data_IF_678273520058
#
_entry.id   IF_678273520058
#
_cell.length_a   1.000
_cell.length_b   1.000
_cell.length_c   1.000
_cell.angle_alpha   90.00
_cell.angle_beta   90.00
_cell.angle_gamma   90.00
#
_symmetry.space_group_name_H-M   'P 1'
#
loop_
_entity.id
_entity.type
_entity.pdbx_description
1 polymer ?
#
# COMPACT_ATOMS: atom_id res chain seq x y z
N UNK A 1 -64.04 -11.32 -19.03
CA UNK A 1 -62.47 -10.87 -18.22
C UNK A 1 -60.97 -11.03 -19.06
N UNK A 2 -60.95 -9.98 -19.95
CA UNK A 2 -59.54 -10.63 -20.83
C UNK A 2 -58.29 -9.97 -19.68
N UNK A 3 -57.49 -11.17 -19.87
CA UNK A 3 -56.34 -10.18 -19.00
C UNK A 3 -55.38 -10.18 -19.88
N UNK A 4 -55.63 -8.95 -21.30
CA UNK A 4 -54.71 -8.90 -21.81
C UNK A 4 -53.77 -7.66 -20.87
N UNK A 5 -52.86 -8.50 -20.16
CA UNK A 5 -51.78 -7.49 -19.66
C UNK A 5 -51.36 -6.61 -20.53
N UNK A 6 -51.93 -5.52 -20.99
CA UNK A 6 -51.61 -4.55 -22.03
C UNK A 6 -49.13 -4.73 -21.87
N UNK A 7 -48.74 -5.54 -23.22
CA UNK A 7 -47.27 -5.85 -22.90
C UNK A 7 -46.84 -4.66 -22.54
N UNK A 8 -47.35 -3.20 -23.22
CA UNK A 8 -47.35 -2.06 -23.16
C UNK A 8 -47.04 -1.41 -21.68
N UNK A 9 -48.12 -2.18 -20.72
CA UNK A 9 -47.83 -1.74 -19.10
C UNK A 9 -46.58 -2.82 -18.85
N UNK A 10 -46.54 -3.74 -19.27
CA UNK A 10 -45.48 -4.63 -18.48
C UNK A 10 -43.84 -3.90 -18.74
N UNK A 11 -44.02 -3.83 -20.50
CA UNK A 11 -42.19 -2.74 -20.65
C UNK A 11 -42.48 -1.38 -19.70
N UNK A 12 -43.48 -0.91 -20.01
CA UNK A 12 -43.31 0.03 -18.86
C UNK A 12 -42.71 -0.17 -17.37
N UNK A 13 -43.64 -1.06 -16.82
CA UNK A 13 -43.42 -1.32 -15.50
C UNK A 13 -41.39 -2.24 -15.27
N UNK A 14 -40.94 -2.86 -16.13
CA UNK A 14 -39.91 -3.38 -16.28
C UNK A 14 -39.15 -1.94 -16.77
N UNK A 15 -38.92 -0.85 -17.48
CA UNK A 15 -38.38 0.14 -17.81
C UNK A 15 -38.64 0.97 -16.32
N UNK A 16 -39.63 0.90 -15.82
CA UNK A 16 -39.58 2.14 -14.73
C UNK A 16 -38.56 0.69 -13.32
N UNK A 17 -38.52 -0.41 -13.35
CA UNK A 17 -37.63 -0.84 -12.25
C UNK A 17 -36.44 -0.86 -12.72
N UNK A 18 -35.94 -0.87 -13.90
CA UNK A 18 -34.92 -0.78 -14.52
C UNK A 18 -34.10 1.08 -14.25
N UNK A 19 -34.57 1.66 -14.22
CA UNK A 19 -34.46 2.95 -14.24
C UNK A 19 -34.03 3.31 -12.46
N UNK A 20 -35.47 2.52 -11.57
CA UNK A 20 -34.95 2.79 -10.28
C UNK A 20 -33.65 2.12 -9.88
N UNK A 21 -33.45 0.92 -10.24
CA UNK A 21 -32.40 0.05 -10.43
C UNK A 21 -30.85 1.00 -10.71
N UNK A 22 -30.93 1.71 -11.67
CA UNK A 22 -29.94 2.54 -11.91
C UNK A 22 -29.70 4.06 -11.22
N UNK A 23 -30.85 4.47 -10.78
CA UNK A 23 -30.34 5.66 -9.88
C UNK A 23 -30.36 4.80 -8.41
N UNK A 24 -30.70 3.76 -8.18
CA UNK A 24 -30.31 3.25 -6.50
C UNK A 24 -28.71 3.28 -6.91
N UNK A 25 -28.06 2.41 -7.98
CA UNK A 25 -26.81 1.70 -8.16
C UNK A 25 -25.81 3.03 -8.38
N UNK A 26 -26.47 4.34 -9.01
CA UNK A 26 -25.50 5.35 -8.97
C UNK A 26 -24.33 6.19 -8.08
N UNK A 27 -24.85 5.88 -6.92
CA UNK A 27 -24.41 6.49 -5.91
C UNK A 27 -23.32 6.11 -4.92
N UNK A 28 -22.27 6.41 -4.58
CA UNK A 28 -21.28 5.64 -3.71
C UNK A 28 -20.67 7.02 -2.99
N UNK A 29 -19.97 6.49 -1.50
CA UNK A 29 -19.12 7.51 -0.96
C UNK A 29 -18.07 6.69 -0.43
N UNK A 30 -17.14 7.90 -0.26
CA UNK A 30 -15.53 7.55 -0.52
C UNK A 30 -15.34 8.61 1.33
N UNK A 31 -14.66 7.26 2.05
CA UNK A 31 -14.12 7.85 3.20
C UNK A 31 -13.31 8.92 3.01
N UNK A 32 -12.72 9.58 4.55
CA UNK A 32 -11.30 10.71 4.71
C UNK A 32 -10.52 10.36 4.16
N UNK A 33 -10.41 8.43 4.79
CA UNK A 33 -9.27 7.64 5.14
C UNK A 33 -8.65 6.97 3.44
N UNK A 34 -9.75 7.52 2.62
CA UNK A 34 -9.56 6.54 1.55
C UNK A 34 -9.51 7.51 -0.19
N UNK A 35 -9.23 6.94 -0.89
CA UNK A 35 -9.61 7.49 -2.15
C UNK A 35 -10.18 6.66 -3.16
N UNK A 36 -10.93 6.91 -3.87
CA UNK A 36 -11.62 6.01 -4.90
C UNK A 36 -10.65 6.14 -6.23
N UNK A 37 -10.58 5.05 -6.79
CA UNK A 37 -10.23 4.68 -8.33
C UNK A 37 -11.12 4.42 -9.30
N UNK A 38 -11.71 5.05 -10.03
CA UNK A 38 -12.96 5.26 -10.90
C UNK A 38 -12.63 4.47 -12.11
N UNK A 39 -13.23 3.52 -12.56
CA UNK A 39 -12.98 2.45 -13.65
C UNK A 39 -13.87 2.68 -14.36
N UNK A 40 -13.72 2.64 -15.72
CA UNK A 40 -14.64 2.41 -16.53
C UNK A 40 -14.66 1.52 -17.53
N UNK A 41 -14.97 0.34 -17.62
CA UNK A 41 -14.48 -0.66 -18.61
C UNK A 41 -13.76 -1.51 -18.38
N UNK A 42 -13.04 -0.99 -16.88
CA UNK A 42 -11.30 -1.67 -16.32
C UNK A 42 -11.02 -0.85 -16.71
N UNK A 43 -10.81 0.08 -17.63
CA UNK A 43 -9.65 1.51 -17.20
C UNK A 43 -10.40 2.35 -17.13
N UNK A 44 -8.78 2.95 -16.35
CA UNK A 44 -8.49 4.15 -14.85
C UNK A 44 -9.28 5.38 -15.77
N UNK A 45 -10.40 6.19 -15.15
CA UNK A 45 -10.70 7.27 -15.56
C UNK A 45 -10.43 8.00 -14.60
N UNK A 46 -9.76 7.87 -13.37
CA UNK A 46 -9.43 9.27 -12.45
C UNK A 46 -9.59 8.71 -11.04
N UNK A 47 -9.16 9.96 -9.82
CA UNK A 47 -9.29 9.43 -8.48
C UNK A 47 -10.22 10.21 -8.39
N UNK A 48 -11.08 9.34 -7.32
CA UNK A 48 -12.11 10.37 -6.43
C UNK A 48 -12.01 10.80 -5.00
N UNK A 49 -12.49 12.07 -4.73
CA UNK A 49 -12.07 12.88 -3.33
C UNK A 49 -13.30 12.03 -2.46
N UNK A 50 -13.10 12.22 -0.94
CA UNK A 50 -13.75 11.77 -0.06
C UNK A 50 -15.04 12.44 -0.31
N UNK A 51 -16.24 11.91 -0.12
CA UNK A 51 -17.50 12.12 0.19
C UNK A 51 -18.45 11.57 -0.89
N UNK A 52 -19.27 11.96 -1.38
CA UNK A 52 -20.60 11.62 -2.22
C UNK A 52 -20.10 11.82 -3.71
N UNK A 53 -20.19 11.20 -4.33
CA UNK A 53 -20.00 10.97 -6.06
C UNK A 53 -20.95 9.95 -6.73
N UNK A 54 -21.15 10.18 -7.70
CA UNK A 54 -21.47 9.78 -8.57
C UNK A 54 -21.16 8.88 -9.63
N UNK A 55 -21.53 7.63 -10.22
CA UNK A 55 -20.93 6.35 -11.19
C UNK A 55 -22.30 6.15 -12.09
N UNK A 56 -21.64 5.74 -12.57
CA UNK A 56 -23.12 4.86 -14.23
C UNK A 56 -22.63 3.26 -13.71
N UNK A 57 -23.52 2.75 -13.56
CA UNK A 57 -23.94 1.62 -13.05
C UNK A 57 -23.62 0.83 -14.07
N UNK A 58 -22.92 -0.30 -13.83
CA UNK A 58 -22.91 -1.59 -14.79
C UNK A 58 -21.36 -1.20 -15.56
N UNK A 59 -21.42 0.24 -15.70
CA UNK A 59 -19.84 0.47 -16.83
C UNK A 59 -18.99 0.75 -15.88
N UNK A 60 -19.46 1.64 -14.80
CA UNK A 60 -18.09 2.01 -13.79
C UNK A 60 -18.29 1.27 -12.54
N UNK A 61 -17.16 1.15 -12.40
CA UNK A 61 -16.32 0.53 -10.97
C UNK A 61 -15.63 1.43 -10.26
N UNK A 62 -16.10 1.54 -8.49
CA UNK A 62 -15.06 2.36 -8.23
C UNK A 62 -13.80 1.24 -7.20
N UNK A 63 -12.82 1.32 -7.18
CA UNK A 63 -12.31 0.68 -6.13
C UNK A 63 -11.31 1.56 -5.07
N UNK A 64 -11.28 1.45 -3.67
CA UNK A 64 -11.31 2.15 -2.52
C UNK A 64 -9.42 1.88 -1.86
N UNK A 65 -9.25 2.73 -2.38
CA UNK A 65 -7.40 2.52 -1.31
C UNK A 65 -7.22 3.61 0.19
N UNK A 66 -6.69 2.58 0.96
CA UNK A 66 -6.78 3.67 2.29
C UNK A 66 -5.26 4.59 2.07
N UNK A 67 -5.32 5.45 2.26
CA UNK A 67 -4.39 6.68 2.10
C UNK A 67 -3.80 7.26 3.91
N UNK A 68 -4.22 5.58 4.25
CA UNK A 68 -3.31 6.21 6.36
C UNK A 68 -2.50 5.58 5.96
N UNK A 69 -1.50 5.66 7.19
CA UNK A 69 -0.27 5.19 7.54
C UNK A 69 -0.57 4.27 7.72
N UNK A 70 0.06 3.14 7.15
CA UNK A 70 0.52 1.66 7.21
C UNK A 70 2.12 1.32 8.20
N UNK A 71 2.09 0.27 8.53
CA UNK A 71 2.77 -0.17 9.19
C UNK A 71 3.68 -1.66 8.50
N UNK A 72 4.63 -2.19 8.05
CA UNK A 72 5.03 -3.51 7.86
C UNK A 72 6.25 -3.62 8.50
N UNK A 73 6.35 -4.91 9.44
CA UNK A 73 7.84 -5.37 10.25
C UNK A 73 8.40 -6.58 9.24
N UNK A 74 9.33 -6.24 9.35
CA UNK A 74 10.23 -7.26 8.95
C UNK A 74 11.01 -8.28 10.16
N UNK A 75 11.02 -9.24 10.68
CA UNK A 75 11.25 -10.09 11.36
C UNK A 75 12.31 -10.95 10.89
N UNK A 76 13.56 -11.16 11.65
CA UNK A 76 14.27 -12.07 11.23
C UNK A 76 15.50 -11.50 9.88
N UNK A 77 15.56 -10.51 9.58
CA UNK A 77 16.23 -10.38 8.60
C UNK A 77 17.93 -10.69 8.73
N UNK A 78 18.49 -11.23 8.42
CA UNK A 78 19.77 -11.46 8.16
C UNK A 78 20.87 -10.71 7.79
N UNK A 79 22.13 -9.84 7.87
CA UNK A 79 22.93 -9.00 7.06
C UNK A 79 24.06 -9.35 7.65
N UNK A 80 24.90 -9.42 7.36
CA UNK A 80 26.27 -9.57 7.13
C UNK A 80 26.98 -7.95 7.13
N UNK A 81 27.60 -7.82 8.47
CA UNK A 81 28.53 -6.41 8.89
C UNK A 81 29.66 -6.55 7.59
N UNK A 82 30.06 -4.92 8.00
CA UNK A 82 31.70 -4.62 7.22
C UNK A 82 32.82 -6.22 7.31
N UNK A 83 32.61 -6.05 9.13
CA UNK A 83 34.08 -7.08 9.28
C UNK A 83 33.24 -8.46 9.32
N UNK A 84 32.22 -8.78 8.21
CA UNK A 84 31.67 -10.18 8.25
C UNK A 84 31.27 -11.16 9.23
N UNK A 85 30.67 -10.11 10.38
CA UNK A 85 29.90 -10.84 11.57
C UNK A 85 27.94 -10.49 11.05
N UNK A 86 27.66 -11.48 11.08
CA UNK A 86 26.29 -12.13 10.65
C UNK A 86 25.18 -11.73 12.25
N UNK A 87 24.34 -10.73 11.60
CA UNK A 87 23.45 -10.43 12.60
C UNK A 87 22.21 -10.33 12.26
N UNK A 88 21.10 -11.08 12.81
CA UNK A 88 19.42 -10.51 12.66
C UNK A 88 19.13 -9.52 13.06
N UNK A 89 18.26 -8.47 12.39
CA UNK A 89 17.81 -7.31 12.28
C UNK A 89 15.99 -7.87 12.19
N UNK A 90 15.66 -6.82 13.62
CA UNK A 90 13.94 -6.52 13.29
C UNK A 90 13.69 -5.17 12.92
N UNK A 91 13.03 -5.17 11.67
CA UNK A 91 12.80 -3.46 11.30
C UNK A 91 11.26 -3.70 11.01
N UNK A 92 10.84 -1.92 11.18
CA UNK A 92 9.63 -2.01 10.76
C UNK A 92 9.36 0.02 10.13
N UNK A 93 8.57 -0.42 9.39
CA UNK A 93 8.78 0.80 8.24
C UNK A 93 7.09 1.23 8.26
N UNK A 94 7.19 2.64 8.52
CA UNK A 94 6.22 3.42 8.57
C UNK A 94 5.94 3.87 7.14
N UNK A 95 4.59 4.03 6.38
CA UNK A 95 4.36 4.47 5.14
C UNK A 95 3.38 4.78 4.55
N UNK A 96 2.44 5.99 3.92
CA UNK A 96 1.19 5.91 3.29
C UNK A 96 1.05 6.00 1.82
N UNK A 97 0.49 5.81 1.33
CA UNK A 97 -0.19 6.62 0.14
C UNK A 97 -0.11 7.59 -0.23
N UNK A 98 0.36 8.35 -1.12
CA UNK A 98 -0.43 9.81 -1.82
C UNK A 98 -1.60 9.86 -2.37
N UNK A 99 -2.16 10.59 -2.01
CA UNK A 99 -3.79 10.83 -1.77
C UNK A 99 -3.90 10.67 -3.59
N UNK A 100 -3.31 11.97 -4.27
CA UNK A 100 -3.31 12.20 -5.16
C UNK A 100 -2.77 10.86 -6.85
N UNK A 101 -1.76 9.79 -6.29
CA UNK A 101 -1.36 9.08 -6.27
C UNK A 101 -1.73 7.23 -6.10
N UNK A 102 -2.83 7.45 -6.23
CA UNK A 102 -4.17 6.16 -5.52
C UNK A 102 -4.23 5.41 -7.37
N UNK A 103 -4.14 6.26 -8.12
CA UNK A 103 -4.50 5.73 -9.71
C UNK A 103 -2.91 5.26 -9.84
N UNK A 104 -2.22 5.45 -9.93
CA UNK A 104 -0.77 4.71 -9.96
C UNK A 104 -0.51 3.67 -8.94
N UNK A 105 -0.97 3.67 -7.60
CA UNK A 105 -0.78 2.29 -7.15
C UNK A 105 -1.76 1.01 -7.71
N UNK A 106 -3.14 1.29 -8.38
CA UNK A 106 -3.94 0.22 -9.01
C UNK A 106 -3.00 -0.08 -10.44
N UNK A 107 -2.60 0.66 -10.96
CA UNK A 107 -2.33 0.42 -12.38
C UNK A 107 -0.92 -0.52 -12.01
N UNK A 108 -0.06 0.13 -11.41
CA UNK A 108 1.13 -0.59 -11.11
C UNK A 108 0.81 -1.85 -9.72
N UNK A 109 0.21 -2.03 -9.35
CA UNK A 109 0.19 -2.94 -7.86
C UNK A 109 -1.06 -3.39 -7.52
N UNK A 110 -2.23 -2.80 -8.18
CA UNK A 110 -3.72 -3.45 -7.90
C UNK A 110 -4.33 -3.12 -6.53
N UNK A 111 -3.51 -3.27 -5.34
CA UNK A 111 -3.61 -2.73 -3.64
C UNK A 111 -2.74 -2.40 -3.36
N UNK A 112 -2.74 -2.54 -1.74
CA UNK A 112 -1.86 -2.37 -0.81
C UNK A 112 -0.90 -3.70 -0.58
N UNK A 113 -2.02 -4.50 -0.87
CA UNK A 113 -0.43 -5.73 -0.60
C UNK A 113 0.32 -6.13 -1.61
N UNK A 114 -0.13 -5.58 -2.81
CA UNK A 114 0.33 -5.42 -4.47
C UNK A 114 1.16 -4.92 -4.24
N UNK A 115 1.26 -3.66 -3.96
CA UNK A 115 2.23 -2.35 -3.38
C UNK A 115 3.69 -2.98 -2.56
N UNK A 116 2.84 -3.77 -1.24
CA UNK A 116 3.62 -3.53 -0.24
C UNK A 116 4.48 -5.14 -0.73
N UNK A 117 4.19 -5.99 -1.63
CA UNK A 117 4.85 -7.36 -1.91
C UNK A 117 5.80 -6.93 -3.07
N UNK A 118 5.47 -6.13 -4.27
CA UNK A 118 5.98 -5.75 -5.35
C UNK A 118 7.26 -4.41 -5.19
N UNK A 119 6.78 -3.62 -4.14
CA UNK A 119 7.82 -2.71 -4.14
C UNK A 119 8.83 -2.52 -2.47
N UNK A 120 8.00 -2.44 -1.18
CA UNK A 120 8.21 -2.31 -0.27
C UNK A 120 9.05 -3.63 0.55
N UNK A 121 8.53 -4.97 0.08
CA UNK A 121 8.84 -5.58 0.83
C UNK A 121 10.31 -6.22 -0.11
N UNK A 122 10.61 -5.84 -1.33
CA UNK A 122 11.61 -5.61 -1.98
C UNK A 122 12.76 -5.19 -1.87
N UNK A 123 12.57 -3.82 -1.51
CA UNK A 123 13.64 -2.60 -0.88
C UNK A 123 14.16 -2.26 -0.08
N UNK A 124 12.99 -2.88 0.93
CA UNK A 124 13.36 -2.63 2.63
C UNK A 124 14.49 -3.51 3.14
N UNK A 125 14.65 -5.18 2.89
CA UNK A 125 15.19 -5.47 3.25
C UNK A 125 16.81 -5.48 2.56
N UNK A 126 16.76 -5.46 1.35
CA UNK A 126 17.76 -4.80 0.48
C UNK A 126 18.37 -3.99 1.25
N UNK A 127 17.92 -2.56 1.24
CA UNK A 127 18.56 -1.58 1.60
C UNK A 127 19.49 -1.72 3.03
N UNK A 128 18.59 -2.21 4.19
CA UNK A 128 19.20 -2.47 5.45
C UNK A 128 20.17 -3.51 5.65
N UNK A 129 20.36 -4.88 4.57
CA UNK A 129 21.36 -5.19 4.30
C UNK A 129 22.55 -4.36 3.76
N UNK A 130 22.43 -3.74 2.53
CA UNK A 130 23.64 -2.71 1.70
C UNK A 130 24.03 -1.98 3.01
N UNK A 131 23.05 -1.14 3.83
CA UNK A 131 23.48 -0.05 4.53
C UNK A 131 24.69 -0.49 5.84
N UNK A 132 24.03 -2.10 6.50
CA UNK A 132 24.43 -2.80 7.44
C UNK A 132 25.81 -2.99 7.10
N UNK A 133 26.08 -3.88 5.77
CA UNK A 133 27.74 -3.75 5.12
C UNK A 133 28.41 -3.18 5.17
N UNK A 134 27.88 -1.55 5.89
CA UNK A 134 28.89 -0.71 5.44
C UNK A 134 29.42 -0.30 6.70
N UNK A 135 28.75 -1.10 7.96
CA UNK A 135 29.37 -0.70 9.41
C UNK A 135 30.07 -1.86 9.77
N UNK A 136 30.91 -1.32 10.78
CA UNK A 136 31.70 -2.84 11.76
C UNK A 136 30.10 -3.35 12.58
N UNK A 137 30.15 -4.56 13.11
CA UNK A 137 29.22 -4.72 14.31
C UNK A 137 29.41 -3.85 15.36
N UNK A 138 29.99 -3.30 15.74
CA UNK A 138 30.56 -2.50 17.14
C UNK A 138 29.81 -1.38 16.93
N UNK A 139 29.89 -0.72 15.50
CA UNK A 139 29.93 0.29 15.18
C UNK A 139 28.28 0.68 15.31
N UNK A 140 27.74 -0.46 14.39
CA UNK A 140 26.32 -0.38 14.20
C UNK A 140 25.65 -0.05 15.33
N UNK A 141 26.27 -0.72 16.57
CA UNK A 141 25.60 -0.88 17.93
C UNK A 141 25.45 0.44 18.85
N UNK A 142 26.76 0.76 18.55
CA UNK A 142 27.71 2.23 19.51
C UNK A 142 26.80 3.29 18.67
N UNK A 143 26.65 3.32 17.11
CA UNK A 143 26.14 4.65 16.75
C UNK A 143 24.52 4.19 15.84
N UNK A 144 23.81 3.72 16.86
CA UNK A 144 22.77 3.26 16.12
C UNK A 144 21.81 4.45 15.79
N UNK A 145 21.89 5.63 16.57
CA UNK A 145 21.02 6.49 15.73
C UNK A 145 21.65 7.00 14.53
N UNK A 146 23.23 7.00 14.02
CA UNK A 146 23.38 7.10 12.95
C UNK A 146 23.25 5.83 11.61
N UNK A 147 23.24 4.35 12.09
CA UNK A 147 23.19 3.54 11.30
C UNK A 147 21.58 3.96 11.57
N UNK A 148 20.73 4.05 12.19
CA UNK A 148 18.91 4.24 11.82
C UNK A 148 18.93 5.75 10.74
N UNK A 149 19.39 6.40 10.77
CA UNK A 149 19.46 7.33 10.03
C UNK A 149 19.77 7.42 8.63
N UNK A 150 20.67 6.29 8.36
CA UNK A 150 21.67 6.15 6.94
C UNK A 150 20.33 4.91 6.16
N UNK A 151 20.23 4.07 7.12
CA UNK A 151 19.13 3.05 7.20
C UNK A 151 17.31 3.46 6.24
N UNK A 152 16.84 4.43 7.21
CA UNK A 152 16.01 5.21 7.00
C UNK A 152 16.34 5.99 5.17
N UNK A 153 17.67 6.75 5.36
CA UNK A 153 17.50 7.59 3.85
C UNK A 153 17.97 6.35 2.61
N UNK A 154 18.45 5.65 2.92
CA UNK A 154 18.76 4.32 1.78
C UNK A 154 17.43 3.87 1.41
N UNK A 155 16.18 3.74 2.27
CA UNK A 155 15.05 3.56 2.44
C UNK A 155 14.14 4.31 1.10
N UNK A 156 14.29 5.42 1.78
CA UNK A 156 13.62 6.69 1.35
C UNK A 156 14.08 6.81 -0.33
N UNK A 157 15.15 7.01 -0.61
CA UNK A 157 15.93 7.06 -1.77
C UNK A 157 15.52 5.98 -2.53
N UNK A 158 15.07 4.41 -2.35
CA UNK A 158 15.11 3.19 -2.89
C UNK A 158 13.61 3.00 -3.40
N UNK A 159 12.81 3.71 -2.49
CA UNK A 159 11.36 3.22 -2.29
C UNK A 159 10.40 4.25 -3.50
N UNK A 160 10.76 4.87 -4.72
CA UNK A 160 9.99 5.71 -5.39
C UNK A 160 8.76 5.33 -5.75
N UNK A 161 7.91 5.73 -6.06
CA UNK A 161 6.28 5.70 -6.64
C UNK A 161 5.29 6.61 -5.42
N UNK A 162 4.31 5.89 -5.90
CA UNK A 162 3.16 6.48 -5.40
C UNK A 162 2.94 6.42 -3.96
N UNK A 163 4.28 6.06 -3.20
CA UNK A 163 4.31 5.78 -1.63
C UNK A 163 5.46 6.63 -0.86
N UNK A 164 5.00 7.17 0.09
CA UNK A 164 6.00 8.18 0.99
C UNK A 164 6.74 7.37 2.46
N UNK A 165 7.78 6.50 2.78
CA UNK A 165 8.33 6.38 3.64
C UNK A 165 8.47 7.67 4.78
N UNK A 166 7.34 7.40 5.85
CA UNK A 166 7.30 8.10 7.39
C UNK A 166 8.27 8.33 8.03
N UNK A 167 8.74 6.48 8.45
CA UNK A 167 9.65 6.21 9.07
C UNK A 167 10.17 5.17 9.18
N UNK A 168 11.21 4.69 9.73
CA UNK A 168 11.98 3.61 9.72
C UNK A 168 12.41 3.00 11.41
N UNK A 169 11.80 2.24 12.13
CA UNK A 169 12.57 1.74 12.98
C UNK A 169 13.46 0.30 13.19
N UNK A 170 14.44 0.01 13.56
CA UNK A 170 15.78 -0.93 14.01
C UNK A 170 15.38 -1.16 15.38
N UNK A 171 14.12 -2.43 15.50
CA UNK A 171 13.70 -2.87 16.99
C UNK A 171 15.22 -3.62 17.62
N UNK A 172 15.77 -4.65 16.84
CA UNK A 172 16.79 -4.96 17.48
C UNK A 172 17.78 -5.46 16.48
N UNK A 173 19.15 -5.56 17.12
CA UNK A 173 20.49 -6.44 16.11
C UNK A 173 21.02 -7.08 16.91
N UNK A 174 20.74 -8.98 16.47
CA UNK A 174 21.09 -9.91 17.49
C UNK A 174 22.77 -10.23 16.89
N UNK A 175 23.48 -10.14 17.18
CA UNK A 175 24.41 -11.22 16.47
C UNK A 175 24.73 -12.65 16.73
N UNK A 176 25.60 -13.19 16.31
CA UNK A 176 25.48 -15.01 16.58
C UNK A 176 26.38 -15.12 18.32
N UNK A 177 25.66 -16.33 18.57
CA UNK A 177 26.20 -16.37 19.73
C UNK A 177 27.44 -16.11 20.07
N UNK A 178 28.30 -17.27 19.39
CA UNK A 178 29.92 -16.86 19.64
C UNK A 178 30.77 -15.45 19.38
N UNK A 179 30.11 -14.45 18.38
CA UNK A 179 30.47 -13.19 18.33
C UNK A 179 30.33 -12.58 20.06
N UNK A 180 29.04 -12.59 20.52
CA UNK A 180 28.64 -11.98 21.91
C UNK A 180 29.36 -12.43 22.78
N UNK A 181 30.01 -14.22 22.78
CA UNK A 181 30.53 -14.50 23.78
C UNK A 181 32.76 -13.90 23.91
N UNK A 182 32.61 -12.98 22.34
CA UNK A 182 33.95 -12.44 22.09
C UNK A 182 34.36 -10.93 22.39
N UNK A 183 33.45 -10.47 23.05
CA UNK A 183 33.22 -9.34 23.07
C UNK A 183 33.13 -9.12 25.01
#
# INVERSE_FOLDING_TARGET
MNPMLNLKSIAGGLLAVLLLIVLMGSWYTVNETERGVLLRNGALVGVVEPGLSFKIPLIETVKRISVQSNATTYQGLQAYSKDQQTATLNVSVSWHVVPAEVGKVYMQYQDLDGLVSRLISRQVPTQVENVFGQYNAVSAVQNRGKFVADVTKAIRDSVTGPVVIDGVQVENIDFSDDYERSI
#
